data_IF_523414296446
#
_entry.id   IF_523414296446
#
_cell.length_a   1.000
_cell.length_b   1.000
_cell.length_c   1.000
_cell.angle_alpha   90.00
_cell.angle_beta   90.00
_cell.angle_gamma   90.00
#
_symmetry.space_group_name_H-M   'P 1'
#
loop_
_entity.id
_entity.type
_entity.pdbx_description
1 polymer ?
#
# COMPACT_ATOMS: atom_id res chain seq x y z
N UNK A 1 12.70 -10.26 -39.15
CA UNK A 1 12.46 -8.39 -39.33
C UNK A 1 11.95 -7.79 -40.45
N UNK A 2 12.43 -8.29 -41.62
CA UNK A 2 11.29 -7.47 -42.57
C UNK A 2 9.94 -8.24 -42.53
N UNK A 3 9.77 -9.38 -42.65
CA UNK A 3 8.63 -10.25 -42.78
C UNK A 3 7.56 -10.07 -41.41
N UNK A 4 8.07 -9.93 -40.10
CA UNK A 4 7.59 -9.97 -39.02
C UNK A 4 6.91 -8.42 -38.92
N UNK A 5 7.75 -7.30 -39.62
CA UNK A 5 6.65 -6.01 -39.34
C UNK A 5 5.92 -5.83 -40.57
N UNK A 6 5.66 -6.78 -41.04
CA UNK A 6 4.51 -6.45 -42.50
C UNK A 6 3.16 -7.29 -42.02
N UNK A 7 3.28 -8.23 -41.00
CA UNK A 7 2.67 -9.65 -40.15
C UNK A 7 1.86 -8.26 -39.51
N UNK A 8 3.00 -7.54 -38.86
CA UNK A 8 2.61 -6.76 -37.39
C UNK A 8 1.61 -5.59 -38.04
N UNK A 9 2.31 -4.67 -38.91
CA UNK A 9 1.13 -3.84 -40.04
C UNK A 9 -0.14 -4.07 -40.27
N UNK A 10 0.12 -5.53 -40.90
CA UNK A 10 -1.14 -6.54 -41.38
C UNK A 10 -2.64 -6.34 -40.19
N UNK A 11 -1.73 -7.45 -39.24
CA UNK A 11 -2.31 -7.15 -37.76
C UNK A 11 -3.38 -5.69 -37.16
N UNK A 12 -2.35 -4.47 -37.17
CA UNK A 12 -2.65 -3.48 -37.16
C UNK A 12 -4.03 -2.72 -37.75
N UNK A 13 -4.10 -3.13 -39.20
CA UNK A 13 -4.79 -2.84 -39.89
C UNK A 13 -6.19 -3.66 -40.27
N UNK A 14 -6.06 -4.73 -39.43
CA UNK A 14 -7.18 -5.61 -39.59
C UNK A 14 -7.78 -5.51 -38.40
N UNK A 15 -7.06 -5.59 -36.92
CA UNK A 15 -7.96 -5.45 -35.68
C UNK A 15 -7.77 -4.56 -35.19
N UNK A 16 -7.30 -3.16 -35.38
CA UNK A 16 -6.46 -2.22 -34.81
C UNK A 16 -5.91 -2.61 -33.50
N UNK A 17 -5.12 -3.61 -33.40
CA UNK A 17 -4.25 -3.92 -32.43
C UNK A 17 -2.95 -3.84 -32.35
N UNK A 18 -2.55 -2.47 -32.15
CA UNK A 18 -1.41 -2.06 -32.47
C UNK A 18 -0.23 -1.88 -31.20
N UNK A 19 0.70 -2.65 -30.91
CA UNK A 19 1.92 -2.43 -30.12
C UNK A 19 1.96 -4.14 -29.30
N UNK A 20 3.50 -4.48 -28.87
CA UNK A 20 4.06 -5.83 -28.62
C UNK A 20 2.39 -6.16 -27.40
N UNK A 21 2.32 -7.46 -27.59
CA UNK A 21 1.56 -8.49 -26.45
C UNK A 21 3.23 -8.38 -25.06
N UNK A 22 2.45 -7.74 -23.93
CA UNK A 22 2.94 -8.06 -22.75
C UNK A 22 2.73 -9.46 -21.76
N UNK A 23 4.00 -10.06 -21.85
CA UNK A 23 4.31 -11.10 -21.37
C UNK A 23 4.33 -11.22 -19.81
N UNK A 24 2.83 -11.70 -19.39
CA UNK A 24 3.37 -11.77 -17.72
C UNK A 24 2.88 -13.13 -16.88
N UNK A 25 3.82 -13.23 -16.01
CA UNK A 25 3.96 -15.03 -15.81
C UNK A 25 2.69 -14.72 -14.77
N UNK A 26 2.17 -16.01 -14.41
CA UNK A 26 1.25 -17.22 -13.44
C UNK A 26 1.78 -18.21 -12.62
N UNK A 27 2.47 -18.48 -11.64
CA UNK A 27 2.44 -19.60 -11.54
C UNK A 27 1.26 -20.24 -10.75
N UNK A 28 1.10 -21.34 -10.69
CA UNK A 28 0.09 -21.94 -10.54
C UNK A 28 0.10 -22.50 -9.40
N UNK A 29 1.18 -22.97 -8.52
CA UNK A 29 0.68 -23.80 -7.11
C UNK A 29 0.70 -22.99 -6.14
N UNK A 30 -0.26 -23.36 -4.81
CA UNK A 30 -0.29 -22.68 -3.73
C UNK A 30 -1.59 -22.12 -3.27
N UNK A 31 -2.86 -22.05 -4.46
CA UNK A 31 -4.35 -21.51 -4.09
C UNK A 31 -4.74 -23.04 -3.42
N UNK A 32 -5.59 -22.40 -2.45
CA UNK A 32 -6.60 -23.60 -1.60
C UNK A 32 -7.70 -23.67 -2.86
N UNK A 33 -8.10 -23.42 -3.94
CA UNK A 33 -8.84 -23.45 -4.84
C UNK A 33 -8.70 -24.35 -5.69
N UNK A 34 -7.11 -24.78 -5.74
CA UNK A 34 -6.44 -26.07 -6.38
C UNK A 34 -5.90 -25.06 -8.02
N UNK A 35 -5.16 -25.93 -8.39
CA UNK A 35 -4.52 -25.26 -9.90
C UNK A 35 -5.78 -24.63 -10.93
N UNK A 36 -6.63 -25.61 -11.05
CA UNK A 36 -7.36 -25.26 -12.14
C UNK A 36 -8.13 -23.84 -11.88
N UNK A 37 -8.57 -23.28 -10.49
CA UNK A 37 -9.30 -22.37 -10.51
C UNK A 37 -8.08 -21.23 -11.17
N UNK A 38 -6.48 -21.12 -10.43
CA UNK A 38 -5.35 -20.64 -10.56
C UNK A 38 -5.49 -20.40 -12.61
N UNK A 39 -5.42 -21.47 -13.21
CA UNK A 39 -5.65 -21.44 -14.64
C UNK A 39 -6.99 -20.58 -15.00
N UNK A 40 -8.00 -20.75 -14.77
CA UNK A 40 -9.46 -20.08 -14.94
C UNK A 40 -8.45 -19.12 -14.76
N UNK A 41 -7.90 -18.35 -13.92
CA UNK A 41 -7.83 -17.27 -13.22
C UNK A 41 -6.97 -16.40 -14.90
N UNK A 42 -6.26 -17.08 -15.10
CA UNK A 42 -5.13 -17.11 -16.44
C UNK A 42 -5.90 -17.00 -17.83
N UNK A 43 -6.71 -17.71 -18.13
CA UNK A 43 -7.49 -17.85 -18.83
C UNK A 43 -8.67 -16.36 -19.26
N UNK A 44 -9.32 -15.84 -18.22
CA UNK A 44 -9.94 -15.17 -17.99
C UNK A 44 -9.48 -13.78 -18.31
N UNK A 45 -8.36 -13.11 -17.57
CA UNK A 45 -6.80 -12.84 -17.98
C UNK A 45 -6.78 -12.24 -19.64
N UNK A 46 -6.64 -13.41 -20.23
CA UNK A 46 -5.92 -13.31 -21.54
C UNK A 46 -7.10 -12.97 -22.62
N UNK A 47 -8.73 -13.63 -22.25
CA UNK A 47 -9.83 -13.52 -23.19
C UNK A 47 -9.82 -12.02 -22.81
N UNK A 48 -10.45 -11.30 -21.56
CA UNK A 48 -10.34 -10.28 -21.33
C UNK A 48 -9.90 -8.59 -22.04
N UNK A 49 -7.88 -9.35 -22.46
CA UNK A 49 -6.89 -7.79 -23.03
C UNK A 49 -6.49 -8.96 -23.70
N UNK A 50 -6.74 -9.15 -25.45
CA UNK A 50 -6.17 -9.72 -26.00
C UNK A 50 -4.48 -8.87 -26.20
N UNK A 51 -4.02 -7.70 -25.66
CA UNK A 51 -3.12 -7.33 -25.77
C UNK A 51 -1.72 -8.10 -24.39
N UNK A 52 -2.73 -9.33 -23.92
CA UNK A 52 -1.99 -9.56 -23.08
C UNK A 52 -1.18 -10.92 -23.46
N UNK A 53 -0.29 -11.63 -22.78
CA UNK A 53 0.10 -12.62 -22.83
C UNK A 53 0.46 -13.78 -22.00
N UNK A 54 -0.48 -14.34 -20.99
CA UNK A 54 -0.46 -15.56 -19.44
C UNK A 54 0.57 -16.09 -20.25
N UNK A 55 1.42 -16.70 -19.04
CA UNK A 55 2.39 -18.12 -19.33
C UNK A 55 2.23 -18.20 -17.90
N UNK A 56 1.85 -19.67 -17.72
CA UNK A 56 1.64 -20.52 -16.57
C UNK A 56 3.14 -20.75 -16.01
N UNK A 57 3.11 -20.97 -14.77
CA UNK A 57 4.39 -21.72 -14.19
C UNK A 57 4.27 -22.15 -13.52
N UNK A 58 4.91 -23.08 -13.67
CA UNK A 58 4.62 -24.54 -12.69
C UNK A 58 4.34 -26.18 -13.23
N UNK A 59 3.90 -27.24 -12.96
CA UNK A 59 3.36 -28.76 -13.15
C UNK A 59 2.52 -28.03 -14.85
N UNK A 60 2.63 -29.09 -15.83
CA UNK A 60 1.52 -29.34 -16.41
C UNK A 60 0.01 -29.57 -16.48
N UNK A 61 -0.40 -28.59 -16.82
CA UNK A 61 -1.96 -28.28 -16.85
C UNK A 61 -2.19 -28.82 -18.24
N UNK A 62 -3.76 -29.02 -18.55
CA UNK A 62 -4.25 -28.60 -19.02
C UNK A 62 -5.52 -27.00 -19.54
N UNK A 63 -4.86 -26.55 -20.98
CA UNK A 63 -4.44 -24.71 -21.12
C UNK A 63 -4.36 -25.30 -22.28
N UNK A 64 -5.16 -23.98 -23.04
CA UNK A 64 -4.28 -23.42 -24.21
C UNK A 64 -3.01 -22.52 -24.24
N UNK A 65 -3.20 -21.60 -22.74
CA UNK A 65 -2.19 -20.64 -22.39
C UNK A 65 -0.62 -21.54 -22.74
N UNK A 66 0.27 -20.12 -22.97
CA UNK A 66 1.63 -21.00 -22.94
C UNK A 66 1.64 -21.26 -21.58
N UNK A 67 2.89 -22.17 -21.59
CA UNK A 67 3.44 -22.86 -20.36
C UNK A 67 4.82 -22.59 -20.19
N UNK A 68 5.08 -22.25 -19.00
CA UNK A 68 6.80 -23.35 -18.68
C UNK A 68 6.83 -24.09 -17.50
N UNK A 69 7.49 -25.23 -18.16
CA UNK A 69 7.02 -26.48 -16.51
C UNK A 69 8.28 -26.26 -15.86
N UNK A 70 8.01 -26.31 -14.68
CA UNK A 70 8.83 -26.40 -13.61
C UNK A 70 8.42 -27.92 -12.66
N UNK A 71 9.05 -28.69 -11.76
CA UNK A 71 8.71 -29.31 -10.78
C UNK A 71 7.41 -28.96 -10.15
N UNK A 72 6.53 -29.75 -9.32
CA UNK A 72 5.53 -29.47 -8.27
C UNK A 72 5.91 -29.24 -7.24
N UNK A 73 6.85 -28.08 -7.18
CA UNK A 73 7.40 -27.40 -5.76
C UNK A 73 7.21 -25.83 -6.23
N UNK A 74 6.58 -25.09 -5.70
CA UNK A 74 6.63 -23.73 -5.02
C UNK A 74 7.68 -22.88 -5.51
N UNK A 75 8.58 -23.48 -4.90
CA UNK A 75 10.26 -23.06 -4.65
C UNK A 75 11.27 -23.30 -6.30
N UNK A 76 10.82 -24.20 -6.65
CA UNK A 76 10.88 -24.04 -8.29
C UNK A 76 10.67 -22.95 -9.32
N UNK A 77 9.10 -23.07 -9.41
CA UNK A 77 8.09 -21.86 -10.09
C UNK A 77 8.28 -20.85 -9.82
N UNK A 78 8.92 -20.10 -8.47
CA UNK A 78 9.65 -19.02 -8.07
C UNK A 78 11.28 -18.85 -8.95
N UNK A 79 11.87 -19.88 -8.64
CA UNK A 79 13.37 -19.46 -9.43
C UNK A 79 13.11 -19.29 -10.34
N UNK A 80 12.36 -20.06 -11.53
CA UNK A 80 11.85 -19.79 -12.92
C UNK A 80 10.83 -18.77 -13.07
N UNK A 81 10.24 -18.35 -12.44
CA UNK A 81 9.27 -17.10 -12.53
C UNK A 81 10.34 -15.82 -12.56
N UNK A 82 11.17 -15.88 -11.39
CA UNK A 82 12.77 -14.99 -11.19
C UNK A 82 13.63 -15.05 -12.52
N UNK A 83 13.88 -16.25 -13.00
CA UNK A 83 14.37 -16.20 -14.68
C UNK A 83 13.99 -15.83 -15.24
N UNK A 84 12.77 -15.88 -15.44
CA UNK A 84 12.02 -15.50 -16.88
C UNK A 84 11.89 -13.82 -16.49
N UNK A 85 11.87 -13.36 -15.39
CA UNK A 85 11.45 -11.84 -15.13
C UNK A 85 13.11 -10.53 -15.47
N UNK A 86 14.17 -11.37 -14.93
CA UNK A 86 15.76 -11.28 -15.31
C UNK A 86 16.18 -11.10 -16.03
N UNK A 87 15.24 -12.21 -17.26
CA UNK A 87 15.93 -12.34 -18.85
C UNK A 87 14.95 -11.25 -19.31
N UNK A 88 14.24 -10.97 -19.14
CA UNK A 88 12.70 -9.52 -19.64
C UNK A 88 11.80 -11.04 -20.85
N UNK A 89 12.26 -12.38 -20.20
CA UNK A 89 11.03 -12.81 -21.25
C UNK A 89 9.44 -12.47 -20.41
N UNK A 90 9.03 -12.10 -19.56
CA UNK A 90 8.26 -11.36 -18.76
C UNK A 90 8.53 -10.08 -18.38
N UNK A 91 7.26 -9.32 -17.89
CA UNK A 91 7.35 -8.09 -17.83
C UNK A 91 6.86 -7.97 -16.26
N UNK A 92 6.22 -8.97 -15.99
CA UNK A 92 5.68 -8.77 -14.84
C UNK A 92 5.49 -10.59 -14.44
N UNK A 93 4.89 -10.75 -12.93
CA UNK A 93 4.18 -11.62 -12.82
C UNK A 93 3.16 -12.30 -11.58
N UNK A 94 2.33 -13.17 -10.96
CA UNK A 94 1.36 -12.76 -10.36
C UNK A 94 2.02 -14.30 -9.78
N UNK A 95 1.85 -14.53 -8.14
CA UNK A 95 2.03 -15.38 -7.35
C UNK A 95 1.11 -15.17 -6.36
N UNK A 96 1.07 -16.42 -5.34
CA UNK A 96 0.18 -16.78 -4.13
C UNK A 96 1.13 -16.23 -2.93
N UNK A 97 2.28 -16.34 -3.07
CA UNK A 97 2.97 -16.32 -1.69
C UNK A 97 4.13 -15.81 -2.28
N UNK A 98 4.94 -15.20 -2.23
CA UNK A 98 6.39 -14.68 -2.30
C UNK A 98 7.27 -13.68 -1.09
N UNK A 99 8.36 -14.00 -0.66
CA UNK A 99 9.20 -13.38 -0.30
C UNK A 99 9.70 -12.28 -0.28
N UNK A 100 9.78 -10.85 -0.08
CA UNK A 100 10.39 -9.87 -0.41
C UNK A 100 11.48 -8.96 0.45
N UNK A 101 12.43 -8.96 0.32
CA UNK A 101 13.00 -8.32 0.91
C UNK A 101 12.77 -7.25 1.89
N UNK A 102 13.58 -6.66 3.12
CA UNK A 102 13.41 -5.57 3.67
C UNK A 102 13.15 -4.29 2.85
N UNK A 103 12.52 -3.24 3.02
CA UNK A 103 12.33 -2.21 2.42
C UNK A 103 11.48 -2.54 0.99
N UNK A 104 10.73 -3.47 1.15
CA UNK A 104 9.59 -4.12 -0.32
C UNK A 104 8.18 -4.81 0.80
N UNK A 105 7.60 -3.55 -0.11
CA UNK A 105 6.08 -4.23 0.79
C UNK A 105 5.01 -3.40 -0.19
N UNK A 106 4.59 -4.74 -0.42
CA UNK A 106 2.85 -4.87 -1.44
C UNK A 106 2.24 -3.88 -1.62
N UNK A 107 1.41 -2.76 -2.50
CA UNK A 107 0.06 -1.90 -2.69
C UNK A 107 -0.84 -2.56 -3.47
N UNK A 108 -1.60 -3.00 -2.38
CA UNK A 108 -3.09 -3.53 -3.13
C UNK A 108 -4.22 -2.87 -3.41
N UNK A 109 -5.09 -3.41 -4.41
CA UNK A 109 -6.40 -1.96 -5.00
C UNK A 109 -7.39 -3.28 -4.87
N UNK A 110 -8.02 -2.54 -3.58
CA UNK A 110 -9.34 -3.15 -3.51
C UNK A 110 -10.89 -2.16 -4.41
N UNK A 111 -11.69 -2.66 -4.64
CA UNK A 111 -13.58 -2.18 -4.91
C UNK A 111 -13.93 -1.78 -3.95
N UNK A 112 -14.17 -0.20 -3.63
CA UNK A 112 -15.04 0.15 -2.27
C UNK A 112 -15.97 -0.36 -2.08
N UNK A 113 -17.05 -0.77 -1.11
CA UNK A 113 -17.93 -1.20 -1.30
C UNK A 113 -19.51 -0.03 -1.40
N UNK A 114 -19.17 1.17 -0.94
CA UNK A 114 -19.85 1.78 -0.69
C UNK A 114 -20.18 2.46 -2.90
N UNK A 115 -19.42 3.01 -3.29
CA UNK A 115 -19.76 3.16 -4.57
C UNK A 115 -18.51 2.59 -5.97
N UNK A 116 -18.44 1.49 -5.42
CA UNK A 116 -17.78 0.80 -6.32
C UNK A 116 -16.10 1.14 -7.21
N UNK A 117 -15.59 2.43 -6.37
CA UNK A 117 -14.41 3.11 -6.76
C UNK A 117 -13.14 2.11 -6.24
N UNK A 118 -11.98 2.27 -7.35
CA UNK A 118 -10.66 1.47 -7.28
C UNK A 118 -10.16 2.44 -6.01
N UNK A 119 -9.79 1.71 -5.36
CA UNK A 119 -8.71 2.30 -3.97
C UNK A 119 -7.47 1.83 -3.98
N UNK A 120 -6.42 2.30 -3.76
CA UNK A 120 -5.18 1.77 -3.47
C UNK A 120 -4.67 1.54 -2.04
N UNK A 121 -4.42 0.46 -1.15
CA UNK A 121 -4.15 0.27 -0.21
C UNK A 121 -2.51 0.07 -0.14
N UNK A 122 -1.99 1.28 0.63
CA UNK A 122 -0.65 1.16 0.88
C UNK A 122 -0.51 0.93 2.32
N UNK A 123 0.47 0.22 2.57
CA UNK A 123 0.20 -1.11 1.88
C UNK A 123 -0.09 -2.40 2.77
N UNK A 124 -0.03 -4.25 2.27
CA UNK A 124 -0.39 -4.92 2.65
C UNK A 124 -0.08 -6.46 2.58
N UNK A 125 1.37 -6.40 2.52
CA UNK A 125 2.58 -7.82 2.76
C UNK A 125 3.74 -6.54 2.86
N UNK A 126 4.49 -7.67 3.30
CA UNK A 126 6.25 -6.93 3.07
C UNK A 126 6.54 -5.94 4.30
N UNK A 127 7.17 -5.59 4.39
CA UNK A 127 7.95 -4.93 5.32
C UNK A 127 8.94 -3.40 4.64
N UNK A 128 8.39 -2.48 4.75
CA UNK A 128 9.03 -1.19 4.11
C UNK A 128 9.65 -0.43 5.28
N UNK A 129 9.87 -0.45 6.17
CA UNK A 129 10.61 -0.13 7.49
C UNK A 129 10.34 -0.99 9.15
N UNK A 130 11.73 -1.16 9.72
CA UNK A 130 11.39 -1.66 10.70
C UNK A 130 10.83 -0.82 12.16
N UNK A 131 10.36 0.46 11.82
CA UNK A 131 9.49 1.13 12.44
C UNK A 131 7.93 1.72 11.62
N UNK A 132 6.88 1.75 12.33
CA UNK A 132 5.82 2.04 11.90
C UNK A 132 5.45 3.62 11.13
N UNK A 133 5.99 4.13 11.79
CA UNK A 133 5.85 5.98 11.33
C UNK A 133 6.60 5.60 9.90
N UNK A 134 8.07 5.28 10.13
CA UNK A 134 8.94 5.46 8.80
C UNK A 134 8.34 4.38 7.37
N UNK A 135 7.75 3.64 8.14
CA UNK A 135 7.43 2.54 7.30
C UNK A 135 5.94 2.72 6.25
N UNK A 136 5.06 3.58 7.57
CA UNK A 136 3.49 4.59 6.57
C UNK A 136 4.42 5.49 5.78
N UNK A 137 5.31 6.20 6.21
CA UNK A 137 5.71 7.36 5.28
C UNK A 137 6.19 6.56 3.84
N UNK A 138 6.85 5.51 4.23
CA UNK A 138 7.51 5.29 2.83
C UNK A 138 6.04 4.02 2.33
N UNK A 139 5.33 3.99 2.93
CA UNK A 139 4.31 2.99 2.07
C UNK A 139 3.11 4.30 1.56
N UNK A 140 3.37 5.65 1.64
CA UNK A 140 2.66 7.16 1.10
C UNK A 140 3.47 6.94 -0.58
N UNK A 141 5.05 7.02 -0.59
CA UNK A 141 5.23 6.86 -1.77
C UNK A 141 5.05 5.69 -2.47
N UNK A 142 4.92 4.50 -2.10
CA UNK A 142 5.14 3.57 -2.79
C UNK A 142 3.52 3.51 -3.69
N UNK A 143 2.49 3.92 -2.33
CA UNK A 143 0.86 3.64 -3.16
C UNK A 143 1.01 4.96 -4.18
N UNK A 144 1.62 5.65 -4.04
CA UNK A 144 1.70 7.10 -4.96
C UNK A 144 2.18 6.78 -6.52
N UNK A 145 3.48 5.80 -6.15
CA UNK A 145 4.46 5.39 -7.37
C UNK A 145 3.36 4.29 -7.89
N UNK A 146 2.48 3.23 -7.27
CA UNK A 146 2.00 2.26 -7.87
C UNK A 146 0.35 2.74 -9.06
N UNK A 147 -0.13 3.79 -7.79
CA UNK A 147 -1.66 4.88 -8.60
C UNK A 147 -0.74 5.47 -9.58
N UNK A 148 0.22 5.83 -10.01
CA UNK A 148 0.77 6.51 -10.97
C UNK A 148 1.48 5.88 -11.93
N UNK A 149 2.51 4.57 -11.78
CA UNK A 149 2.60 3.34 -12.91
C UNK A 149 0.90 2.94 -13.27
N UNK A 150 0.23 2.99 -13.01
CA UNK A 150 -1.41 2.53 -12.96
C UNK A 150 -2.11 2.95 -13.43
N UNK A 151 -2.03 4.46 -13.87
CA UNK A 151 -3.10 5.50 -14.62
C UNK A 151 -3.45 6.44 -14.05
N UNK A 152 -2.92 6.71 -12.34
CA UNK A 152 -3.83 7.86 -11.69
C UNK A 152 -2.17 9.14 -11.58
N UNK A 153 -2.20 9.90 -12.83
CA UNK A 153 -0.92 10.88 -12.39
C UNK A 153 -0.98 11.70 -11.29
N UNK A 154 -1.51 11.89 -10.95
CA UNK A 154 -1.75 12.85 -9.55
C UNK A 154 -2.60 12.07 -8.70
N UNK A 155 -2.40 11.16 -7.95
CA UNK A 155 -3.20 9.93 -6.99
C UNK A 155 -3.52 11.58 -5.66
N UNK A 156 -4.84 11.60 -5.13
CA UNK A 156 -5.14 11.85 -3.69
C UNK A 156 -4.39 10.71 -2.62
N UNK A 157 -4.15 11.23 -1.87
CA UNK A 157 -3.18 10.65 -0.48
C UNK A 157 -4.29 10.89 0.78
N UNK A 158 -4.58 9.72 1.67
CA UNK A 158 -5.39 9.60 2.83
C UNK A 158 -4.41 9.34 3.50
N UNK A 159 -5.04 9.11 5.12
CA UNK A 159 -3.91 8.28 6.03
C UNK A 159 -5.03 7.81 6.72
N UNK A 160 -5.32 6.30 6.79
CA UNK A 160 -6.26 6.02 7.82
C UNK A 160 -5.79 6.31 9.13
N UNK A 161 -6.74 6.56 9.94
CA UNK A 161 -6.71 6.70 11.45
C UNK A 161 -6.25 5.28 12.32
N UNK A 162 -4.72 4.83 12.43
CA UNK A 162 -4.39 4.34 12.94
C UNK A 162 -3.39 4.74 13.52
N UNK A 163 -2.46 3.91 15.20
CA UNK A 163 -1.48 4.39 15.08
C UNK A 163 0.22 4.99 14.70
N UNK A 164 0.14 6.42 15.12
CA UNK A 164 1.11 6.96 13.95
C UNK A 164 0.64 7.59 13.11
N UNK A 165 -0.48 7.58 12.40
CA UNK A 165 -0.87 8.57 11.38
C UNK A 165 -0.94 9.96 11.60
N UNK A 166 -1.23 10.51 13.10
CA UNK A 166 -0.62 11.86 12.97
C UNK A 166 0.77 12.28 12.83
N UNK A 167 1.86 11.64 12.64
CA UNK A 167 3.01 11.83 13.11
C UNK A 167 3.60 11.29 11.68
N UNK A 168 2.96 10.72 10.41
CA UNK A 168 2.82 10.42 9.25
C UNK A 168 1.89 11.53 8.40
N UNK A 169 1.30 12.09 8.79
CA UNK A 169 0.64 13.48 8.33
C UNK A 169 1.26 14.75 8.21
N UNK A 170 2.11 15.02 9.81
CA UNK A 170 3.32 16.02 9.91
C UNK A 170 4.35 15.57 9.32
N UNK A 171 4.93 14.13 8.80
CA UNK A 171 5.91 14.14 7.75
C UNK A 171 6.02 14.43 6.47
N UNK A 172 4.74 13.66 5.89
CA UNK A 172 3.95 14.36 4.70
C UNK A 172 3.98 15.68 4.46
N UNK A 173 3.31 15.90 4.86
CA UNK A 173 3.31 18.36 5.27
C UNK A 173 4.60 18.57 4.77
N UNK A 174 5.27 18.30 6.13
CA UNK A 174 7.05 18.47 5.93
C UNK A 174 7.79 18.27 4.46
N UNK A 175 7.54 17.30 3.69
CA UNK A 175 8.19 16.83 2.42
C UNK A 175 7.03 17.97 1.91
N UNK A 176 6.16 17.68 1.55
CA UNK A 176 5.48 18.99 0.98
C UNK A 176 5.81 21.01 0.70
N UNK A 177 6.02 20.86 2.30
CA UNK A 177 6.91 22.28 2.39
C UNK A 177 8.03 22.67 1.95
N UNK A 178 8.86 21.09 1.91
CA UNK A 178 9.77 21.41 1.05
C UNK A 178 10.03 21.20 0.18
N UNK A 179 8.84 20.84 -0.92
CA UNK A 179 8.54 20.88 -2.73
C UNK A 179 8.71 19.52 -3.17
N UNK A 180 8.13 18.34 -2.14
CA UNK A 180 7.91 17.34 -2.84
C UNK A 180 6.18 17.28 -3.10
N UNK A 181 6.05 17.20 -4.36
CA UNK A 181 3.78 16.79 -4.70
C UNK A 181 3.74 15.84 -4.00
N UNK A 182 2.79 16.08 -3.13
CA UNK A 182 1.66 15.49 -2.44
C UNK A 182 0.38 15.83 -2.78
N UNK A 183 -0.74 15.44 -3.01
CA UNK A 183 -1.99 15.92 -3.09
C UNK A 183 -2.93 15.03 -2.06
N UNK A 184 -3.18 16.29 -0.83
CA UNK A 184 -4.11 15.44 0.33
C UNK A 184 -5.32 15.30 -0.51
N UNK A 185 -5.69 14.19 0.05
CA UNK A 185 -7.49 14.49 0.16
C UNK A 185 -8.24 14.83 1.28
N UNK A 186 -9.63 14.84 1.29
CA UNK A 186 -10.08 15.68 1.95
C UNK A 186 -11.30 14.52 2.73
N UNK A 187 -10.95 14.09 4.02
CA UNK A 187 -11.99 13.40 4.63
C UNK A 187 -13.83 13.75 4.16
N UNK A 188 -14.69 13.00 4.07
CA UNK A 188 -16.05 13.20 4.23
C UNK A 188 -16.78 13.89 5.59
N UNK A 189 -15.82 14.34 6.14
CA UNK A 189 -16.36 15.06 7.86
C UNK A 189 -16.28 16.58 7.81
N UNK A 190 -17.05 17.10 8.18
CA UNK A 190 -17.35 18.35 8.12
C UNK A 190 -15.65 19.01 8.56
N UNK A 191 -14.88 18.58 9.80
CA UNK A 191 -13.46 18.84 10.02
C UNK A 191 -12.43 18.90 8.92
N UNK A 192 -12.93 17.74 8.08
CA UNK A 192 -12.04 17.83 6.92
C UNK A 192 -10.86 16.95 6.89
N UNK A 193 -9.57 17.07 6.12
CA UNK A 193 -8.52 17.30 6.76
C UNK A 193 -7.74 15.58 5.84
N UNK A 194 -6.24 15.07 5.93
CA UNK A 194 -5.65 13.85 5.46
C UNK A 194 -6.44 12.34 6.06
N UNK A 195 -6.56 12.59 7.48
CA UNK A 195 -7.05 11.29 8.21
C UNK A 195 -8.26 11.04 8.08
N UNK A 196 -8.07 9.87 7.27
CA UNK A 196 -9.53 8.80 7.19
C UNK A 196 -9.80 7.95 8.17
N UNK A 197 -11.09 8.14 8.17
CA UNK A 197 -12.00 7.22 8.85
C UNK A 197 -12.69 5.66 8.31
N UNK A 198 -13.64 4.98 8.64
CA UNK A 198 -13.93 3.88 8.23
C UNK A 198 -14.86 4.50 7.35
N UNK A 199 -15.51 5.56 7.37
CA UNK A 199 -16.87 6.01 6.04
C UNK A 199 -15.64 6.25 5.07
N UNK A 200 -14.57 6.80 5.10
CA UNK A 200 -13.85 7.33 4.13
C UNK A 200 -13.05 6.16 3.45
N UNK A 201 -12.70 5.11 4.07
CA UNK A 201 -12.32 3.52 3.69
C UNK A 201 -13.48 3.47 2.54
N UNK A 202 -14.81 2.76 3.15
CA UNK A 202 -15.86 2.31 2.59
C UNK A 202 -16.03 3.34 1.55
N UNK A 203 -16.09 4.43 1.23
CA UNK A 203 -16.48 5.43 -0.05
C UNK A 203 -15.39 5.29 -1.51
N UNK A 204 -13.95 5.05 -0.53
CA UNK A 204 -13.03 5.03 -1.44
C UNK A 204 -12.59 6.65 -1.52
N UNK A 205 -12.58 7.50 -0.41
CA UNK A 205 -12.38 9.12 -0.75
C UNK A 205 -11.03 9.56 -1.15
N UNK A 206 -10.15 9.11 -0.78
CA UNK A 206 -8.65 8.96 -1.41
C UNK A 206 -8.40 7.59 -2.56
N UNK A 207 -7.74 8.05 -3.42
CA UNK A 207 -6.65 7.23 -4.46
C UNK A 207 -5.95 6.35 -3.55
N UNK A 208 -5.55 7.20 -3.08
CA UNK A 208 -4.13 6.07 -2.21
C UNK A 208 -4.27 6.42 -0.38
N UNK A 209 -4.90 5.23 -0.01
CA UNK A 209 -5.21 4.81 1.81
C UNK A 209 -4.05 4.22 1.96
N UNK A 210 -3.35 4.92 2.74
CA UNK A 210 -2.23 4.98 3.75
C UNK A 210 -2.40 4.67 4.89
N UNK A 211 -1.77 2.98 5.16
CA UNK A 211 -1.50 2.36 6.74
C UNK A 211 -0.47 1.36 7.10
N UNK A 212 -0.66 0.74 8.04
CA UNK A 212 0.38 0.08 8.34
C UNK A 212 0.06 -1.72 7.74
N UNK A 213 1.45 -1.92 7.26
CA UNK A 213 0.95 -3.64 6.74
C UNK A 213 0.19 -4.45 6.97
N UNK A 214 -0.27 -4.49 8.34
CA UNK A 214 -0.80 -5.18 9.07
C UNK A 214 -2.31 -5.10 8.82
N UNK A 215 -2.49 -3.60 9.01
CA UNK A 215 -4.15 -2.85 8.37
C UNK A 215 -4.44 -3.17 7.27
N UNK A 216 -3.77 -3.03 6.39
CA UNK A 216 -3.90 -3.25 5.44
C UNK A 216 -4.01 -4.52 4.39
N UNK A 217 -3.42 -5.61 5.08
CA UNK A 217 -3.88 -6.99 5.06
C UNK A 217 -4.87 -7.77 4.90
N UNK A 218 -5.26 -7.08 6.69
CA UNK A 218 -6.85 -7.48 7.38
C UNK A 218 -8.32 -7.04 6.24
N UNK A 219 -7.37 -5.22 5.42
CA UNK A 219 -8.74 -4.77 4.85
C UNK A 219 -8.92 -5.39 3.56
N UNK A 220 -7.40 -5.60 2.95
CA UNK A 220 -7.29 -6.26 1.80
C UNK A 220 -8.42 -7.86 1.94
N UNK A 221 -8.02 -8.63 2.91
CA UNK A 221 -9.43 -10.01 2.81
C UNK A 221 -11.18 -9.56 3.21
N UNK A 222 -11.15 -8.12 4.39
CA UNK A 222 -12.12 -7.81 4.12
C UNK A 222 -12.85 -7.36 2.93
N UNK A 223 -12.11 -6.26 2.37
CA UNK A 223 -13.07 -5.75 0.93
C UNK A 223 -13.20 -7.07 0.14
N UNK A 224 -12.06 -7.77 -0.04
CA UNK A 224 -12.52 -8.69 -0.96
C UNK A 224 -13.39 -9.90 -1.11
N UNK A 225 -13.56 -10.20 0.10
CA UNK A 225 -14.47 -11.43 0.59
C UNK A 225 -15.28 -11.23 1.42
N UNK A 226 -15.78 -10.09 1.59
CA UNK A 226 -17.15 -9.76 2.41
C UNK A 226 -18.51 -10.34 1.90
N UNK A 227 -18.47 -10.88 0.40
CA UNK A 227 -19.94 -11.28 0.16
C UNK A 227 -19.93 -12.77 -0.10
N UNK A 228 -18.51 -13.29 0.10
CA UNK A 228 -18.67 -14.68 0.35
C UNK A 228 -18.07 -15.55 1.32
N UNK A 229 -18.35 -14.97 2.83
CA UNK A 229 -17.43 -15.53 4.43
C UNK A 229 -16.52 -15.91 4.09
N UNK A 230 -15.80 -14.98 3.51
CA UNK A 230 -14.19 -15.35 3.76
C UNK A 230 -13.44 -15.99 3.39
N UNK A 231 -13.91 -16.93 2.84
CA UNK A 231 -13.02 -18.49 2.11
C UNK A 231 -12.40 -18.08 0.07
N UNK A 232 -13.41 -16.99 -0.12
CA UNK A 232 -12.85 -17.26 -1.52
C UNK A 232 -13.05 -15.38 -1.74
N UNK A 233 -11.99 -15.00 -1.93
CA UNK A 233 -11.97 -13.62 -2.45
C UNK A 233 -12.20 -13.70 -3.90
N UNK A 234 -13.49 -12.68 -4.09
CA UNK A 234 -13.90 -13.20 -5.42
C UNK A 234 -13.68 -11.19 -6.25
N UNK A 235 -13.34 -10.26 -5.14
CA UNK A 235 -13.86 -8.86 -5.90
C UNK A 235 -12.26 -8.06 -5.33
N UNK A 236 -11.62 -7.11 -6.23
CA UNK A 236 -10.69 -6.44 -6.02
C UNK A 236 -9.46 -7.06 -7.30
N UNK A 237 -7.93 -6.43 -7.00
CA UNK A 237 -7.19 -6.94 -8.03
C UNK A 237 -6.07 -7.68 -6.95
N UNK A 238 -6.09 -8.05 -6.11
CA UNK A 238 -4.89 -8.48 -5.25
C UNK A 238 -4.26 -7.22 -4.50
N UNK A 239 -3.33 -8.02 -3.40
CA UNK A 239 -2.40 -7.34 -2.47
C UNK A 239 -1.16 -6.66 -3.41
N UNK A 240 -1.00 -6.77 -4.79
CA UNK A 240 -0.55 -5.96 -5.67
C UNK A 240 1.03 -6.25 -5.99
N UNK A 241 1.81 -5.66 -6.55
CA UNK A 241 2.91 -5.60 -6.98
C UNK A 241 3.93 -5.18 -5.77
N UNK A 242 5.11 -5.75 -5.23
CA UNK A 242 6.33 -5.24 -4.28
C UNK A 242 6.57 -4.18 -5.40
N UNK A 243 7.18 -3.15 -3.82
CA UNK A 243 7.56 -1.77 -4.19
C UNK A 243 8.40 -1.52 -3.25
N UNK A 244 9.65 -0.84 -3.36
CA UNK A 244 10.75 -1.08 -2.60
C UNK A 244 11.93 -0.26 -3.39
N UNK A 245 12.43 0.64 -2.96
CA UNK A 245 13.69 1.62 -3.69
C UNK A 245 14.71 0.74 -4.09
N UNK A 246 15.41 0.79 -5.21
CA UNK A 246 16.49 -0.44 -5.77
C UNK A 246 15.89 -1.66 -6.22
N UNK A 247 14.43 -2.12 -5.64
CA UNK A 247 13.56 -3.37 -6.09
C UNK A 247 12.64 -3.03 -7.80
N UNK A 248 13.24 -3.96 -8.50
CA UNK A 248 13.31 -3.97 -10.08
C UNK A 248 12.03 -4.96 -10.50
N UNK A 249 12.31 -5.55 -9.61
CA UNK A 249 11.19 -6.96 -10.15
C UNK A 249 9.31 -6.27 -9.83
N UNK A 250 8.90 -6.70 -11.24
CA UNK A 250 7.31 -6.46 -10.87
C UNK A 250 6.41 -8.06 -10.56
N UNK A 251 6.30 -8.18 -9.22
CA UNK A 251 5.44 -9.37 -9.06
C UNK A 251 4.52 -9.05 -8.02
N UNK A 252 3.26 -9.64 -8.19
CA UNK A 252 1.97 -9.09 -7.60
C UNK A 252 1.58 -9.99 -6.93
N UNK A 253 1.48 -10.10 -5.96
CA UNK A 253 0.74 -11.29 -4.70
C UNK A 253 -0.73 -11.15 -4.88
N UNK A 254 -1.34 -12.52 -4.61
CA UNK A 254 -2.38 -12.64 -4.35
C UNK A 254 -2.83 -13.81 -3.34
N UNK A 255 -3.91 -13.72 -2.64
CA UNK A 255 -4.03 -14.92 -1.43
C UNK A 255 -3.97 -16.38 -2.17
N UNK A 256 -3.94 -17.15 -1.26
CA UNK A 256 -4.50 -18.77 -1.08
C UNK A 256 -5.60 -18.68 -1.27
N UNK A 257 -6.49 -17.71 -0.41
CA UNK A 257 -7.77 -17.67 -1.34
C UNK A 257 -8.65 -16.70 -2.49
N UNK A 258 -7.34 -16.65 -3.14
CA UNK A 258 -7.83 -15.58 -4.61
C UNK A 258 -8.86 -16.59 -5.16
N UNK A 259 -9.97 -16.49 -5.84
CA UNK A 259 -10.41 -16.67 -6.66
C UNK A 259 -10.18 -16.27 -7.99
N UNK A 260 -10.63 -17.16 -9.39
CA UNK A 260 -10.04 -16.53 -10.71
C UNK A 260 -10.44 -15.52 -10.88
N UNK A 261 -11.38 -14.39 -10.50
CA UNK A 261 -11.59 -13.27 -10.78
C UNK A 261 -10.75 -12.13 -10.19
N UNK A 262 -10.31 -12.34 -8.96
CA UNK A 262 -9.42 -11.49 -8.43
C UNK A 262 -7.69 -11.35 -9.42
N UNK A 263 -7.58 -13.36 -9.31
CA UNK A 263 -6.06 -13.32 -10.45
C UNK A 263 -6.16 -12.93 -11.11
N UNK A 264 -7.33 -12.82 -12.45
CA UNK A 264 -7.62 -12.07 -13.48
C UNK A 264 -7.28 -10.61 -13.51
N UNK A 265 -7.94 -9.63 -12.87
CA UNK A 265 -7.73 -8.59 -12.28
C UNK A 265 -6.23 -8.22 -12.05
N UNK A 266 -5.16 -9.01 -11.06
CA UNK A 266 -3.89 -9.02 -10.64
C UNK A 266 -3.26 -8.97 -11.49
N UNK A 267 -3.76 -9.90 -12.49
CA UNK A 267 -2.40 -10.12 -14.07
C UNK A 267 -2.86 -8.59 -14.52
N UNK A 268 -4.20 -8.12 -14.70
CA UNK A 268 -4.44 -6.88 -15.53
C UNK A 268 -3.27 -5.68 -14.81
N UNK A 269 -3.50 -5.78 -13.49
CA UNK A 269 -2.89 -4.53 -12.77
C UNK A 269 -1.44 -5.10 -12.55
N UNK A 270 -0.69 -6.39 -12.91
CA UNK A 270 0.86 -6.56 -13.34
C UNK A 270 1.07 -5.78 -14.71
N UNK A 271 0.42 -5.45 -15.74
CA UNK A 271 0.75 -5.56 -16.96
C UNK A 271 0.96 -3.70 -16.83
N UNK A 272 -0.42 -3.52 -16.16
CA UNK A 272 -0.84 -1.49 -16.07
C UNK A 272 0.89 -1.47 -15.31
N UNK A 273 1.11 -2.17 -14.12
CA UNK A 273 2.07 -1.59 -13.67
C UNK A 273 3.52 -1.59 -14.45
N UNK A 274 3.92 -2.57 -15.33
CA UNK A 274 4.78 -3.06 -16.34
C UNK A 274 4.66 -1.80 -17.04
N UNK A 275 3.83 -2.02 -17.93
CA UNK A 275 3.46 -0.51 -18.74
C UNK A 275 4.02 1.07 -18.64
N UNK A 276 3.27 1.03 -17.14
CA UNK A 276 3.86 1.98 -16.26
C UNK A 276 5.22 2.34 -16.00
N UNK A 277 5.81 1.55 -16.26
CA UNK A 277 7.49 1.17 -15.78
C UNK A 277 7.09 1.32 -14.03
N UNK A 278 6.87 0.94 -13.63
CA UNK A 278 7.06 1.04 -12.02
C UNK A 278 8.10 1.40 -11.33
N UNK A 279 9.04 0.86 -11.24
CA UNK A 279 10.25 0.61 -10.51
C UNK A 279 11.08 2.03 -11.24
N UNK A 280 11.11 2.11 -12.30
CA UNK A 280 11.50 3.88 -12.60
C UNK A 280 10.52 5.03 -12.02
N UNK A 281 8.82 4.81 -12.09
CA UNK A 281 8.12 5.91 -11.40
C UNK A 281 8.71 5.81 -9.95
N UNK A 282 8.81 4.98 -9.37
CA UNK A 282 9.40 4.83 -7.92
C UNK A 282 10.62 5.66 -7.49
N UNK A 283 11.69 4.91 -8.62
CA UNK A 283 13.20 6.02 -8.43
C UNK A 283 12.97 7.29 -8.92
N UNK A 284 12.19 7.60 -9.46
CA UNK A 284 11.97 9.06 -9.63
C UNK A 284 10.79 9.93 -8.43
N UNK A 285 9.74 9.16 -8.19
CA UNK A 285 9.50 9.70 -6.98
C UNK A 285 10.54 9.98 -5.60
N UNK A 286 10.93 8.99 -5.29
CA UNK A 286 11.84 8.25 -4.33
C UNK A 286 13.20 9.24 -4.15
N UNK A 287 14.03 9.70 -5.56
CA UNK A 287 15.00 10.92 -5.58
C UNK A 287 14.15 12.01 -5.11
N UNK A 288 13.10 12.27 -5.79
CA UNK A 288 12.11 13.80 -5.24
C UNK A 288 11.88 13.83 -4.13
N UNK A 289 11.86 13.17 -2.89
CA UNK A 289 11.61 12.55 -1.63
C UNK A 289 12.56 12.87 -0.97
N UNK A 290 14.12 12.34 -1.39
CA UNK A 290 15.26 12.31 -0.75
C UNK A 290 15.62 13.85 -0.73
N UNK A 291 15.49 14.65 -2.36
CA UNK A 291 15.75 16.30 -1.79
C UNK A 291 14.87 17.03 -1.38
N UNK A 292 13.54 16.36 -0.87
CA UNK A 292 13.18 17.16 0.17
C UNK A 292 13.32 16.65 1.28
N UNK A 293 14.26 15.86 1.80
CA UNK A 293 14.65 15.65 3.14
C UNK A 293 13.83 14.13 3.83
N UNK A 294 13.65 13.58 3.19
CA UNK A 294 12.86 11.88 3.39
C UNK A 294 13.91 11.30 4.53
N UNK A 295 14.89 11.02 4.28
CA UNK A 295 16.16 10.91 5.17
C UNK A 295 16.09 11.34 6.69
N UNK A 296 15.66 12.67 6.91
CA UNK A 296 16.17 13.28 7.54
C UNK A 296 14.43 13.51 8.52
N UNK A 297 13.67 13.00 8.02
CA UNK A 297 12.79 12.53 8.85
C UNK A 297 12.93 12.05 9.83
N UNK A 298 13.17 12.80 11.13
CA UNK A 298 13.64 11.98 12.68
C UNK A 298 12.54 10.79 12.99
N UNK A 299 12.80 9.65 13.05
CA UNK A 299 11.93 8.86 13.62
C UNK A 299 11.81 9.52 15.42
N UNK A 300 10.55 9.63 15.83
CA UNK A 300 10.66 10.54 17.27
C UNK A 300 11.61 9.80 17.94
N UNK A 301 12.71 9.82 18.27
CA UNK A 301 12.90 8.80 19.31
C UNK A 301 11.68 8.36 20.10
N UNK A 302 11.65 6.65 20.12
CA UNK A 302 10.65 6.25 21.54
C UNK A 302 11.81 6.45 22.50
N UNK A 303 11.22 7.37 23.15
CA UNK A 303 11.27 7.33 24.92
C UNK A 303 10.80 6.31 25.34
N UNK A 304 11.58 5.25 25.68
CA UNK A 304 11.67 4.07 26.01
C UNK A 304 10.40 4.31 27.77
N UNK A 305 9.10 4.28 28.05
CA UNK A 305 8.10 3.94 29.16
C UNK A 305 9.22 4.19 29.89
N UNK A 306 10.02 4.89 30.65
CA UNK A 306 10.37 4.50 32.02
C UNK A 306 9.03 4.55 33.34
N UNK A 307 8.61 3.96 33.74
CA UNK A 307 8.23 4.30 35.33
C UNK A 307 7.97 5.79 35.90
N UNK A 308 7.40 6.97 35.44
CA UNK A 308 7.32 7.95 35.74
C UNK A 308 5.91 8.24 36.83
N UNK A 309 6.66 8.70 37.92
CA UNK A 309 6.07 9.31 38.79
C UNK A 309 4.59 10.60 38.38
N UNK A 310 3.40 10.15 38.41
CA UNK A 310 2.56 11.11 38.19
C UNK A 310 2.79 12.82 39.55
N UNK A 311 2.89 13.40 38.87
CA UNK A 311 3.10 14.80 39.50
C UNK A 311 1.76 15.42 40.61
N UNK A 312 2.21 16.02 41.51
CA UNK A 312 1.06 16.13 42.59
C UNK A 312 -0.13 16.93 41.38
N UNK A 313 -1.59 15.94 42.05
CA UNK A 313 -2.50 16.64 41.54
C UNK A 313 -2.83 18.12 41.74
N UNK A 314 -3.08 18.64 40.29
CA UNK A 314 -3.90 19.90 40.33
C UNK A 314 -4.85 20.05 39.15
N UNK A 315 -5.74 21.05 39.91
CA UNK A 315 -7.32 21.18 38.81
C UNK A 315 -6.48 21.63 37.17
N UNK A 316 -7.16 20.67 36.16
CA UNK A 316 -6.53 20.94 34.73
C UNK A 316 -8.04 21.35 33.81
N UNK A 317 -8.17 22.64 33.13
CA UNK A 317 -9.08 22.99 32.61
C UNK A 317 -8.87 23.77 31.25
N UNK A 318 -7.53 23.36 31.01
CA UNK A 318 -7.20 23.64 29.18
C UNK A 318 -6.65 22.24 28.69
N UNK A 319 -7.57 22.64 27.41
CA UNK A 319 -7.38 21.22 26.81
C UNK A 319 -6.59 21.40 25.24
N UNK A 320 -5.66 20.16 25.17
CA UNK A 320 -4.46 20.77 24.58
C UNK A 320 -5.03 19.61 22.88
N UNK A 321 -5.45 19.99 22.16
CA UNK A 321 -6.03 18.69 21.27
C UNK A 321 -5.28 18.84 20.09
N UNK A 322 -5.40 17.38 19.18
CA UNK A 322 -4.25 17.30 18.45
C UNK A 322 -3.06 16.35 18.18
N UNK A 323 -3.40 15.60 19.43
CA UNK A 323 -2.86 14.35 19.64
C UNK A 323 -3.22 12.68 19.64
N UNK A 324 -2.28 12.08 18.88
CA UNK A 324 -2.90 10.32 18.68
C UNK A 324 -3.60 10.21 19.41
N UNK A 325 -4.57 9.66 20.11
CA UNK A 325 -5.24 8.57 21.03
C UNK A 325 -4.66 7.70 21.51
N UNK A 326 -3.86 6.74 20.50
CA UNK A 326 -2.80 5.58 20.94
C UNK A 326 -1.13 6.37 21.44
N UNK A 327 -0.97 7.56 21.40
CA UNK A 327 0.13 8.23 21.96
C UNK A 327 -0.13 9.25 23.37
N UNK A 328 -1.98 9.29 23.81
CA UNK A 328 -2.15 9.68 24.48
C UNK A 328 -1.56 10.23 25.87
N UNK A 329 -2.02 8.78 26.06
CA UNK A 329 -0.92 7.90 27.54
C UNK A 329 0.73 8.46 27.82
N UNK A 330 1.80 8.45 26.58
CA UNK A 330 2.97 8.86 26.31
C UNK A 330 2.82 10.04 26.31
N UNK A 331 2.06 10.87 25.82
CA UNK A 331 2.05 12.29 25.55
C UNK A 331 1.96 13.18 27.09
N UNK A 332 0.86 12.25 28.05
CA UNK A 332 0.90 12.59 29.51
C UNK A 332 1.98 12.24 30.03
N UNK A 333 2.37 11.23 30.21
CA UNK A 333 3.80 10.63 30.66
C UNK A 333 5.23 11.67 30.21
N UNK A 334 5.21 12.17 28.95
CA UNK A 334 6.11 13.20 28.84
C UNK A 334 5.79 14.11 29.84
N UNK A 335 4.95 15.09 29.76
CA UNK A 335 4.44 15.65 30.31
C UNK A 335 5.11 15.76 32.14
N UNK A 336 4.64 14.52 32.63
CA UNK A 336 5.06 14.05 33.95
C UNK A 336 6.13 14.12 34.00
N UNK A 337 7.06 13.81 33.47
CA UNK A 337 8.66 13.79 33.10
C UNK A 337 9.17 14.54 33.71
N UNK A 338 8.53 16.12 33.09
CA UNK A 338 9.11 17.41 33.41
C UNK A 338 8.51 18.25 34.46
N UNK A 339 7.28 17.03 35.26
CA UNK A 339 6.96 17.99 36.65
C UNK A 339 5.40 17.92 36.28
N UNK A 340 4.92 18.17 34.99
CA UNK A 340 3.72 18.77 34.97
C UNK A 340 2.42 17.64 35.14
N UNK A 341 1.61 18.11 35.95
CA UNK A 341 0.30 17.40 35.89
C UNK A 341 -0.31 17.44 34.86
N UNK A 342 -0.99 16.49 34.32
CA UNK A 342 -1.45 15.82 33.00
C UNK A 342 -2.53 15.10 32.93
N UNK A 343 -3.51 15.07 32.64
CA UNK A 343 -5.04 13.89 32.45
C UNK A 343 -5.00 13.80 30.96
N UNK A 344 -5.58 12.33 30.56
CA UNK A 344 -5.80 12.03 29.04
C UNK A 344 -7.20 12.62 29.75
N UNK A 345 -8.22 12.38 28.09
CA UNK A 345 -9.55 13.15 28.06
C UNK A 345 -10.00 12.79 26.58
N UNK A 346 -11.11 12.79 26.04
CA UNK A 346 -12.02 13.25 25.10
C UNK A 346 -12.98 14.57 24.95
N UNK A 347 -12.52 15.49 24.23
CA UNK A 347 -13.17 16.49 24.29
C UNK A 347 -14.12 16.26 22.44
N UNK A 348 -14.29 17.47 22.44
CA UNK A 348 -15.74 17.83 21.34
C UNK A 348 -14.90 16.79 19.78
N UNK A 349 -13.95 17.64 19.68
CA UNK A 349 -13.58 17.33 18.36
C UNK A 349 -12.01 15.76 18.40
N UNK A 350 -12.36 14.61 19.70
CA UNK A 350 -11.11 13.90 19.68
C UNK A 350 -10.38 14.15 21.19
N UNK A 351 -9.16 13.07 21.05
CA UNK A 351 -8.79 13.07 22.01
C UNK A 351 -7.67 14.57 22.48
N UNK A 352 -7.89 14.55 24.06
CA UNK A 352 -7.23 15.62 24.45
C UNK A 352 -6.41 15.20 25.57
N UNK A 353 -5.30 16.45 25.72
CA UNK A 353 -4.62 16.58 26.59
C UNK A 353 -4.84 17.66 27.83
N UNK A 354 -5.59 17.56 29.01
CA UNK A 354 -5.92 18.15 30.23
C UNK A 354 -4.78 18.39 31.12
N UNK A 355 -4.75 19.90 31.02
CA UNK A 355 -3.49 20.43 31.91
C UNK A 355 -3.75 22.16 32.65
N UNK A 356 -3.32 22.35 33.49
CA UNK A 356 -3.54 23.84 34.13
C UNK A 356 -3.30 24.79 33.79
N UNK A 357 -4.25 25.91 33.47
CA UNK A 357 -3.98 27.16 32.51
C UNK A 357 -2.43 27.53 32.72
N UNK A 358 -1.83 27.66 33.93
CA UNK A 358 -0.19 28.28 33.97
C UNK A 358 0.96 27.36 33.30
N UNK A 359 0.76 26.10 32.92
CA UNK A 359 1.10 24.99 32.22
C UNK A 359 1.19 24.78 30.69
N UNK A 360 -0.15 25.64 30.38
CA UNK A 360 -0.48 25.38 28.89
C UNK A 360 0.36 25.52 27.80
N UNK A 361 1.15 27.03 28.17
CA UNK A 361 2.16 27.09 27.11
C UNK A 361 3.26 26.22 27.00
N UNK A 362 4.11 25.64 27.94
CA UNK A 362 5.20 25.12 28.43
C UNK A 362 5.19 23.78 27.82
N UNK A 363 3.63 22.95 28.26
CA UNK A 363 3.31 21.77 27.63
C UNK A 363 3.51 21.84 26.22
N UNK A 364 2.65 22.38 25.33
CA UNK A 364 2.24 22.52 24.29
C UNK A 364 3.47 22.57 23.24
N UNK A 365 4.65 23.12 24.06
CA UNK A 365 6.45 23.16 23.87
C UNK A 365 6.42 22.20 23.79
N UNK A 366 6.84 21.64 25.23
CA UNK A 366 7.55 19.80 25.45
C UNK A 366 6.59 18.97 24.46
N UNK A 367 4.97 18.81 24.11
CA UNK A 367 4.62 17.90 23.25
C UNK A 367 5.00 18.17 21.96
N UNK A 368 5.34 19.35 21.46
CA UNK A 368 5.77 19.86 19.99
C UNK A 368 7.33 19.24 19.73
N UNK A 369 8.27 19.89 21.06
CA UNK A 369 9.44 19.00 20.72
C UNK A 369 9.62 17.42 21.14
N UNK A 370 8.49 16.87 21.84
CA UNK A 370 8.57 15.48 21.85
C UNK A 370 7.81 15.05 21.03
N UNK A 371 7.41 15.36 19.64
CA UNK A 371 7.04 14.78 18.84
C UNK A 371 5.47 14.41 18.38
N UNK A 372 4.86 14.99 20.09
CA UNK A 372 3.44 14.53 19.95
C UNK A 372 2.04 15.27 19.67
N UNK A 373 2.71 16.67 19.55
CA UNK A 373 1.86 17.81 18.94
C UNK A 373 2.77 18.46 17.51
#
# INVERSE_FOLDING_TARGET
MLAEGFLEAARLLETGEGGDRIRIGLTTLGSEHGIAEVVRGGELAQKANPRLEVILIGPPVESDLPQVHTDACAADAHRKMEELLDAGEIAAAVTMHYNFPVGVATVGKVITPAQGREMYLATTTGTAATDRVQAMIYNALYGIAVARATGVPEPTVGILNVDGSRQVERALNQLRERGFRIQPAESLRADGGCIMRGNDLLAGTPDVMVCDTLTGNLLMKVFSAYTTGGDYEASGYGYGPGVGPGYNRIINIVSRASGAPVIAASIAYAAEAARGKLPRVLAELWEAAEKAGLSSLALPAKTTPREVKVPPRKPVDQEISGIDVLELDNAAKALWQEGIYAETGMGCSGPVILVAAEDLEKSQELLKESGYL
#
